data_IF_735925528325
#
_entry.id   IF_735925528325
#
_cell.length_a   1.000
_cell.length_b   1.000
_cell.length_c   1.000
_cell.angle_alpha   90.00
_cell.angle_beta   90.00
_cell.angle_gamma   90.00
#
_symmetry.space_group_name_H-M   'P 1'
#
loop_
_entity.id
_entity.type
_entity.pdbx_description
1 polymer ?
#
# COMPACT_ATOMS: atom_id res chain seq x y z
N UNK A 1 -11.57 -10.77 4.25
CA UNK A 1 -10.51 -9.91 3.54
C UNK A 1 -10.74 -8.55 2.57
N UNK A 2 -9.80 -7.68 2.97
CA UNK A 2 -9.71 -6.22 1.93
C UNK A 2 -10.41 -6.73 -0.07
N UNK A 3 -11.05 -5.89 -0.36
CA UNK A 3 -11.23 -6.03 -1.83
C UNK A 3 -10.45 -5.13 -2.28
N UNK A 4 -9.44 -4.46 -1.64
CA UNK A 4 -8.28 -3.91 -2.07
C UNK A 4 -6.94 -5.18 -2.34
N UNK A 5 -6.64 -5.78 -1.16
CA UNK A 5 -5.79 -7.02 -2.00
C UNK A 5 -5.53 -7.97 -3.10
N UNK A 6 -7.02 -8.67 -2.69
CA UNK A 6 -7.45 -9.54 -3.97
C UNK A 6 -7.65 -8.71 -5.37
N UNK A 7 -7.95 -7.13 -5.20
CA UNK A 7 -7.77 -6.25 -6.42
C UNK A 7 -6.55 -6.36 -6.76
N UNK A 8 -5.09 -6.27 -6.16
CA UNK A 8 -4.03 -6.01 -6.50
C UNK A 8 -3.77 -7.13 -6.74
N UNK A 9 -3.60 -8.27 -6.27
CA UNK A 9 -3.27 -9.73 -6.96
C UNK A 9 -3.70 -10.07 -7.99
N UNK A 10 -5.35 -9.89 -8.22
CA UNK A 10 -5.31 -9.93 -9.30
C UNK A 10 -4.82 -8.84 -10.96
N UNK A 11 -4.77 -7.67 -10.57
CA UNK A 11 -3.72 -6.84 -11.40
C UNK A 11 -2.21 -7.40 -11.72
N UNK A 12 -1.80 -7.79 -11.02
CA UNK A 12 -0.37 -8.76 -10.86
C UNK A 12 -0.68 -10.24 -11.90
N UNK A 13 -2.21 -10.63 -11.92
CA UNK A 13 -2.24 -12.01 -12.48
C UNK A 13 -2.59 -11.79 -13.71
N UNK A 14 -3.21 -10.53 -14.01
CA UNK A 14 -3.73 -10.10 -15.52
C UNK A 14 -2.25 -9.69 -16.37
N UNK A 15 -1.52 -8.98 -15.42
CA UNK A 15 -0.38 -8.62 -16.12
C UNK A 15 0.66 -10.05 -17.03
N UNK A 16 1.00 -10.79 -15.69
CA UNK A 16 1.59 -12.14 -15.64
C UNK A 16 0.86 -12.88 -17.19
N UNK A 17 -0.12 -13.01 -17.13
CA UNK A 17 -1.08 -14.07 -17.75
C UNK A 17 -1.30 -13.31 -19.81
N UNK A 18 -1.37 -11.50 -19.59
CA UNK A 18 -1.47 -10.98 -20.58
C UNK A 18 -0.35 -10.68 -21.41
N UNK A 19 0.68 -11.32 -20.68
CA UNK A 19 2.32 -9.91 -21.17
C UNK A 19 2.21 -8.89 -21.03
N UNK A 20 1.21 -7.79 -20.66
CA UNK A 20 1.23 -6.47 -20.62
C UNK A 20 1.74 -5.78 -19.67
N UNK A 21 3.02 -6.02 -19.40
CA UNK A 21 3.84 -5.10 -18.58
C UNK A 21 3.94 -3.58 -18.80
N UNK A 22 3.31 -2.82 -19.64
CA UNK A 22 3.19 -1.70 -19.74
C UNK A 22 1.93 -0.97 -18.71
N UNK A 23 1.10 -1.36 -19.09
CA UNK A 23 -0.79 -0.96 -18.49
C UNK A 23 -0.57 -1.63 -17.71
N UNK A 24 -0.93 -1.45 -15.94
CA UNK A 24 -2.13 -2.41 -14.86
C UNK A 24 -2.98 -2.32 -15.73
N UNK A 25 -3.86 -3.38 -15.92
CA UNK A 25 -5.34 -4.08 -15.99
C UNK A 25 -6.15 -4.00 -14.63
N UNK A 26 -6.76 -3.34 -14.94
CA UNK A 26 -8.49 -3.43 -13.84
C UNK A 26 -9.39 -4.73 -14.15
N UNK A 27 -9.18 -4.91 -15.50
CA UNK A 27 -10.23 -6.44 -15.70
C UNK A 27 -9.11 -6.13 -17.38
N UNK A 28 -9.63 -7.58 -17.91
CA UNK A 28 -8.99 -7.69 -19.25
C UNK A 28 -9.56 -6.30 -20.25
N UNK A 29 -8.16 -5.91 -21.14
CA UNK A 29 -8.79 -4.87 -21.65
C UNK A 29 -9.12 -3.50 -21.30
N UNK A 30 -9.23 -3.19 -19.56
CA UNK A 30 -10.00 -2.13 -18.65
C UNK A 30 -8.68 -1.67 -18.26
N UNK A 31 -7.88 -0.52 -18.74
CA UNK A 31 -6.33 -0.22 -17.96
C UNK A 31 -7.44 0.48 -16.57
N UNK A 32 -5.78 0.68 -15.51
CA UNK A 32 -5.88 0.91 -14.39
C UNK A 32 -5.12 1.89 -14.11
N UNK A 33 -6.10 3.68 -14.12
CA UNK A 33 -5.01 4.53 -14.05
C UNK A 33 -4.97 5.39 -12.59
N UNK A 34 -4.95 4.45 -11.90
CA UNK A 34 -5.56 4.61 -10.16
C UNK A 34 -4.03 4.63 -9.65
N UNK A 35 -2.77 4.18 -9.95
CA UNK A 35 -1.53 4.29 -9.59
C UNK A 35 -0.03 3.81 -10.65
N UNK A 36 0.89 4.14 -10.35
CA UNK A 36 1.61 4.12 -11.09
C UNK A 36 2.31 2.32 -11.18
N UNK A 37 3.42 1.55 -11.60
CA UNK A 37 3.09 -0.05 -12.08
C UNK A 37 3.70 -0.84 -10.88
N UNK A 38 4.67 0.32 -10.27
CA UNK A 38 5.86 -0.85 -9.39
C UNK A 38 5.41 -1.54 -8.54
N UNK A 39 3.95 -1.24 -8.03
CA UNK A 39 3.36 -2.31 -7.07
C UNK A 39 2.84 -3.66 -7.62
N UNK A 40 2.90 -3.63 -8.68
CA UNK A 40 2.05 -4.44 -9.61
C UNK A 40 3.31 -5.42 -10.43
N UNK A 41 4.34 -4.64 -10.54
CA UNK A 41 5.57 -5.05 -11.14
C UNK A 41 6.11 -6.07 -10.25
N UNK A 42 6.03 -5.41 -9.07
CA UNK A 42 6.47 -6.26 -7.54
C UNK A 42 6.36 -7.73 -7.53
N UNK A 43 4.72 -7.85 -7.60
CA UNK A 43 3.90 -8.98 -7.96
C UNK A 43 4.06 -9.61 -8.80
N UNK A 44 3.61 -9.45 -10.03
CA UNK A 44 3.57 -10.12 -11.22
C UNK A 44 5.20 -10.92 -11.66
N UNK A 45 6.63 -10.22 -10.83
CA UNK A 45 7.85 -10.86 -10.83
C UNK A 45 8.00 -11.82 -9.95
N UNK A 46 7.19 -11.40 -8.97
CA UNK A 46 7.38 -12.98 -7.90
C UNK A 46 6.42 -13.97 -8.55
N UNK A 47 5.44 -13.81 -9.44
CA UNK A 47 4.83 -14.71 -9.72
C UNK A 47 5.02 -15.66 -10.77
N UNK A 48 5.74 -14.35 -11.92
CA UNK A 48 6.76 -15.07 -12.95
C UNK A 48 7.86 -16.28 -12.34
N UNK A 49 8.68 -15.98 -11.41
CA UNK A 49 9.30 -17.13 -11.24
C UNK A 49 9.03 -18.16 -9.90
N UNK A 50 7.60 -17.84 -9.24
CA UNK A 50 7.59 -18.48 -8.29
C UNK A 50 6.17 -19.06 -8.40
N UNK A 51 5.42 -18.84 -9.65
CA UNK A 51 3.98 -19.29 -9.69
C UNK A 51 2.86 -18.28 -9.04
N UNK A 52 2.07 -18.38 -9.49
CA UNK A 52 0.65 -17.56 -8.41
C UNK A 52 0.05 -18.50 -7.77
N UNK A 53 0.42 -17.75 -6.55
CA UNK A 53 0.10 -18.02 -4.68
C UNK A 53 -0.14 -16.33 -4.05
N UNK A 54 -0.83 -16.77 -2.85
CA UNK A 54 -1.00 -15.64 -1.67
C UNK A 54 0.30 -15.31 -1.85
N UNK A 55 1.04 -15.98 -1.42
CA UNK A 55 2.50 -15.86 -0.79
C UNK A 55 3.02 -15.31 -1.46
N UNK A 56 3.19 -15.78 -2.49
CA UNK A 56 4.37 -15.22 -3.79
C UNK A 56 3.62 -13.91 -4.19
N UNK A 57 2.53 -13.44 -4.29
CA UNK A 57 2.25 -11.95 -4.28
C UNK A 57 2.55 -11.03 -3.38
N UNK A 58 2.66 -11.54 -2.05
CA UNK A 58 3.09 -11.09 -0.71
C UNK A 58 4.66 -10.86 -0.50
N UNK A 59 5.02 -11.96 -0.88
CA UNK A 59 6.64 -11.87 -0.66
C UNK A 59 7.42 -10.60 -1.24
N UNK A 60 7.46 -9.95 -2.37
CA UNK A 60 7.91 -9.03 -2.79
C UNK A 60 8.07 -7.29 -1.75
N UNK A 61 6.46 -7.37 -1.06
CA UNK A 61 6.02 -6.26 -0.36
C UNK A 61 6.41 -6.54 0.89
N UNK A 62 6.67 -8.06 1.64
CA UNK A 62 7.69 -8.54 2.54
C UNK A 62 9.18 -8.35 2.42
N UNK A 63 9.62 -8.41 1.37
CA UNK A 63 10.62 -8.30 1.23
C UNK A 63 11.69 -6.66 1.16
N UNK A 64 10.41 -5.67 0.28
CA UNK A 64 10.46 -4.43 0.63
C UNK A 64 10.51 -3.55 2.39
N UNK A 65 9.43 -3.96 3.56
CA UNK A 65 9.63 -4.47 4.65
C UNK A 65 10.83 -4.38 5.36
N UNK A 66 11.19 -5.84 5.19
CA UNK A 66 12.82 -6.33 5.60
C UNK A 66 13.41 -5.29 4.73
N UNK A 67 13.75 -4.60 3.20
CA UNK A 67 14.39 -3.86 3.55
C UNK A 67 14.65 -2.55 4.43
N UNK A 68 13.54 -1.95 4.38
CA UNK A 68 13.05 -0.75 5.33
C UNK A 68 13.29 -0.55 6.40
N UNK A 69 13.52 -1.76 6.91
CA UNK A 69 13.53 -2.06 8.48
C UNK A 69 15.43 -1.90 8.58
N UNK A 70 15.81 -3.34 7.91
CA UNK A 70 17.13 -3.11 7.62
C UNK A 70 17.94 -1.85 7.27
N UNK A 71 17.26 -0.60 6.71
CA UNK A 71 18.26 0.39 5.89
C UNK A 71 17.97 1.52 6.82
N UNK A 72 16.54 1.51 8.07
CA UNK A 72 16.36 2.48 9.11
C UNK A 72 17.34 1.79 10.29
N UNK A 73 17.70 0.59 10.19
CA UNK A 73 18.37 0.13 11.58
C UNK A 73 20.10 0.95 11.18
N UNK A 74 20.60 0.35 10.11
CA UNK A 74 21.59 1.17 9.41
C UNK A 74 21.54 2.55 9.93
N UNK A 75 20.75 3.20 9.71
CA UNK A 75 21.03 4.81 9.73
C UNK A 75 21.04 4.97 10.72
N UNK A 76 20.14 4.28 11.71
CA UNK A 76 20.66 4.81 13.48
C UNK A 76 22.35 4.11 13.77
N UNK A 77 22.57 2.79 13.27
CA UNK A 77 23.64 2.49 13.79
C UNK A 77 24.71 4.00 13.34
N UNK A 78 24.78 3.78 11.89
CA UNK A 78 25.66 5.40 11.31
C UNK A 78 25.55 6.20 11.96
N UNK A 79 24.98 6.86 12.72
CA UNK A 79 24.87 7.90 13.52
C UNK A 79 24.75 7.56 14.63
N UNK A 80 25.25 6.71 16.17
CA UNK A 80 25.44 6.33 16.91
C UNK A 80 24.83 6.02 17.99
N UNK A 81 23.50 5.52 17.26
CA UNK A 81 22.30 4.94 17.81
C UNK A 81 21.95 3.42 17.86
N UNK A 82 21.08 2.77 18.43
CA UNK A 82 21.11 1.34 18.83
C UNK A 82 20.75 1.16 16.99
N UNK A 83 20.66 -0.09 16.74
CA UNK A 83 20.22 -0.14 15.23
C UNK A 83 19.43 -1.56 15.52
N UNK A 84 19.32 -2.08 16.71
CA UNK A 84 18.16 -3.29 17.48
C UNK A 84 16.93 -2.21 17.55
N UNK A 85 17.16 -1.23 18.14
CA UNK A 85 15.82 -0.12 18.64
C UNK A 85 15.02 0.06 17.49
N UNK A 86 15.83 0.52 16.60
CA UNK A 86 14.78 0.92 15.02
C UNK A 86 14.33 0.11 15.02
N UNK A 87 15.35 -1.31 14.76
CA UNK A 87 14.10 -2.45 13.72
C UNK A 87 13.29 -2.91 14.25
N UNK A 88 13.43 -3.10 15.86
CA UNK A 88 12.49 -3.62 16.50
C UNK A 88 11.18 -2.92 16.43
N UNK A 89 11.53 -1.74 16.46
CA UNK A 89 10.27 -0.26 16.67
C UNK A 89 9.46 -0.55 15.71
N UNK A 90 10.51 -0.06 14.49
CA UNK A 90 9.80 -0.24 12.97
C UNK A 90 8.71 -1.51 12.46
N UNK A 91 9.38 -3.12 13.05
CA UNK A 91 8.69 -4.02 12.80
C UNK A 91 7.68 -4.38 13.39
N UNK A 92 7.37 -3.76 14.78
CA UNK A 92 6.14 -4.15 15.45
C UNK A 92 5.60 -2.60 15.70
N UNK A 93 5.45 -1.94 14.53
CA UNK A 93 4.59 -0.81 14.31
C UNK A 93 3.52 -1.30 13.43
N UNK A 94 2.72 -1.05 14.10
CA UNK A 94 0.67 -1.79 13.62
C UNK A 94 0.83 -2.10 12.19
N UNK A 95 0.58 -0.68 11.71
CA UNK A 95 0.10 -0.35 10.25
C UNK A 95 2.02 -1.39 9.13
N UNK A 96 3.07 -1.12 9.61
CA UNK A 96 4.19 -1.30 9.32
C UNK A 96 4.11 -3.12 8.61
N UNK A 97 4.06 -3.21 9.94
CA UNK A 97 3.93 -5.08 10.03
C UNK A 97 2.51 -5.47 8.97
N UNK A 98 1.54 -4.94 9.65
CA UNK A 98 0.59 -5.47 8.28
C UNK A 98 0.72 -5.02 6.97
N UNK A 99 1.35 -4.04 7.08
CA UNK A 99 1.30 -3.29 5.22
C UNK A 99 2.26 -4.35 4.51
N UNK A 100 3.42 -4.70 5.26
CA UNK A 100 4.47 -5.53 4.95
C UNK A 100 4.11 -6.56 4.41
N UNK A 101 2.89 -7.36 5.26
CA UNK A 101 2.48 -8.63 4.70
C UNK A 101 1.66 -8.90 3.94
N UNK A 102 1.03 -7.49 3.12
CA UNK A 102 -0.27 -7.40 2.66
C UNK A 102 0.16 -6.84 1.04
N UNK A 103 -0.36 -7.06 0.18
CA UNK A 103 -0.52 -6.71 -1.24
C UNK A 103 -0.41 -5.26 -1.24
N UNK A 104 0.20 -3.83 -1.42
CA UNK A 104 -0.37 -3.21 -1.12
C UNK A 104 0.88 -2.18 -1.97
N UNK A 105 0.52 -0.97 -2.19
CA UNK A 105 1.37 0.08 -2.53
C UNK A 105 2.09 0.96 -1.86
N UNK A 106 1.47 1.14 -0.73
CA UNK A 106 2.26 1.87 0.49
C UNK A 106 3.93 1.17 0.88
N UNK A 107 4.30 0.25 0.34
CA UNK A 107 5.17 -0.05 0.88
C UNK A 107 6.69 0.07 0.01
N UNK A 108 6.43 0.46 -1.38
CA UNK A 108 7.18 0.65 -2.15
C UNK A 108 7.36 2.11 -1.83
N UNK A 109 6.50 3.11 -1.81
CA UNK A 109 6.29 4.31 -1.65
C UNK A 109 7.29 4.61 -0.65
N UNK A 110 7.06 3.46 0.55
CA UNK A 110 7.81 3.56 1.98
C UNK A 110 9.42 3.65 1.75
N UNK A 111 9.70 2.48 0.59
CA UNK A 111 11.01 2.35 0.20
C UNK A 111 11.67 3.25 -0.15
N UNK A 112 10.75 3.87 -1.15
CA UNK A 112 11.22 4.96 -2.03
C UNK A 112 11.79 6.33 -1.29
N UNK A 113 10.98 6.55 -0.30
CA UNK A 113 10.85 7.66 0.75
C UNK A 113 12.33 7.37 1.89
N UNK A 114 12.26 6.47 2.05
CA UNK A 114 13.27 6.20 2.84
C UNK A 114 14.48 6.07 2.39
N UNK A 115 14.71 5.86 1.10
CA UNK A 115 16.17 5.80 0.29
C UNK A 115 16.26 7.42 -0.12
N UNK A 116 15.26 8.34 -0.17
CA UNK A 116 15.51 9.15 -0.45
C UNK A 116 15.74 10.20 0.97
N UNK A 117 15.16 10.01 1.82
CA UNK A 117 15.37 10.67 3.26
C UNK A 117 16.72 10.46 3.64
N UNK A 118 17.06 9.10 3.76
CA UNK A 118 18.77 8.68 4.28
C UNK A 118 19.60 9.10 3.29
N UNK A 119 19.28 9.22 1.81
CA UNK A 119 20.35 9.22 1.18
C UNK A 119 20.65 10.87 0.98
N UNK A 120 19.65 11.72 1.39
CA UNK A 120 19.81 13.19 1.51
C UNK A 120 20.77 13.22 2.68
N UNK A 121 19.98 13.05 3.75
CA UNK A 121 20.79 12.93 4.98
C UNK A 121 22.62 12.32 4.94
N UNK A 122 22.67 11.75 4.12
CA UNK A 122 24.50 10.88 4.47
C UNK A 122 25.23 11.89 2.87
N UNK A 123 24.14 12.54 1.76
CA UNK A 123 24.65 13.43 1.23
C UNK A 123 25.26 14.75 1.81
N UNK A 124 24.28 15.06 2.88
CA UNK A 124 23.97 16.54 3.53
C UNK A 124 25.28 16.38 4.31
N UNK A 125 25.78 15.20 4.97
CA UNK A 125 27.01 14.81 6.04
C UNK A 125 28.59 14.76 4.77
N UNK A 126 28.36 15.05 3.52
CA UNK A 126 29.54 15.06 2.63
C UNK A 126 30.08 13.88 1.62
N UNK A 127 28.43 12.46 2.02
CA UNK A 127 29.01 11.58 0.81
C UNK A 127 28.07 11.83 -0.48
N UNK A 128 28.65 12.47 -0.98
CA UNK A 128 27.76 12.95 -2.14
C UNK A 128 27.28 11.55 -3.25
N UNK A 129 28.02 10.37 -2.99
CA UNK A 129 26.88 9.51 -3.51
C UNK A 129 25.73 9.33 -3.38
N UNK A 130 25.44 9.26 -1.90
CA UNK A 130 24.26 9.26 -1.47
C UNK A 130 23.26 9.87 -2.03
N UNK A 131 24.00 10.98 -2.45
CA UNK A 131 22.51 12.17 -2.98
C UNK A 131 22.14 11.47 -4.39
N UNK A 132 22.64 10.43 -4.90
CA UNK A 132 21.99 9.67 -6.45
C UNK A 132 21.19 8.15 -5.78
N UNK A 133 21.58 8.07 -4.60
CA UNK A 133 20.42 6.81 -3.84
C UNK A 133 19.32 7.52 -3.48
N UNK A 134 19.22 9.23 -3.23
CA UNK A 134 18.46 9.89 -2.68
C UNK A 134 17.36 9.76 -3.81
N UNK A 135 18.17 10.56 -4.84
CA UNK A 135 16.95 10.53 -5.86
C UNK A 135 16.52 9.34 -6.89
N UNK A 136 17.43 8.07 -6.65
CA UNK A 136 16.71 6.97 -7.13
C UNK A 136 15.80 6.75 -6.37
N UNK A 137 15.61 6.55 -5.05
CA UNK A 137 14.79 6.92 -4.03
C UNK A 137 13.41 7.50 -4.34
N UNK A 138 13.59 8.90 -4.85
CA UNK A 138 12.37 9.74 -5.61
C UNK A 138 12.08 9.10 -6.58
N UNK A 139 12.78 8.69 -7.56
CA UNK A 139 11.87 7.63 -8.68
C UNK A 139 11.37 6.27 -8.71
N UNK A 140 11.98 5.53 -7.46
CA UNK A 140 11.34 4.46 -6.79
C UNK A 140 9.83 4.99 -6.28
N UNK A 141 9.41 6.17 -5.73
CA UNK A 141 8.34 6.65 -4.85
C UNK A 141 7.59 7.59 -6.29
N UNK A 142 8.12 8.10 -7.25
CA UNK A 142 6.79 8.52 -8.50
C UNK A 142 6.67 7.43 -8.95
N UNK A 143 7.56 5.95 -9.07
CA UNK A 143 6.51 4.92 -9.96
C UNK A 143 5.92 4.09 -9.01
N UNK A 144 6.09 4.27 -7.30
CA UNK A 144 5.18 3.60 -6.62
C UNK A 144 3.77 4.34 -6.76
N UNK A 145 3.81 5.75 -6.13
CA UNK A 145 2.51 6.53 -5.87
C UNK A 145 2.65 7.52 -6.42
N UNK A 146 2.92 8.24 -7.45
CA UNK A 146 3.40 9.46 -7.82
C UNK A 146 3.80 10.53 -7.07
N UNK A 147 3.63 11.92 -7.69
CA UNK A 147 4.49 13.05 -7.32
C UNK A 147 4.45 13.17 -5.38
N UNK A 148 3.47 12.53 -4.74
CA UNK A 148 3.18 12.59 -3.71
C UNK A 148 4.66 12.39 -3.06
N UNK A 149 5.76 11.48 -3.61
CA UNK A 149 6.80 11.25 -3.20
C UNK A 149 7.67 12.40 -3.27
N UNK A 150 7.69 13.30 -4.14
CA UNK A 150 8.70 14.46 -3.83
C UNK A 150 7.72 15.80 -2.85
N UNK A 151 6.38 15.46 -2.73
CA UNK A 151 6.01 16.78 -1.38
C UNK A 151 6.04 16.02 -0.36
N UNK A 152 6.46 14.74 -0.16
CA UNK A 152 6.60 14.38 0.91
C UNK A 152 7.98 14.73 1.77
N UNK A 153 8.92 14.31 0.92
CA UNK A 153 9.95 14.66 0.81
C UNK A 153 10.38 16.13 1.18
N UNK A 154 10.13 16.57 -0.03
CA UNK A 154 10.46 18.28 0.22
C UNK A 154 9.62 19.02 1.67
N UNK A 155 8.26 18.28 1.98
CA UNK A 155 7.80 18.61 3.62
C UNK A 155 9.06 18.33 4.47
N UNK A 156 9.44 17.38 4.97
CA UNK A 156 10.21 16.85 5.35
C UNK A 156 11.90 17.41 5.47
N UNK A 157 12.32 18.25 3.92
CA UNK A 157 13.98 18.31 3.84
C UNK A 157 13.90 19.83 3.90
N UNK A 158 12.42 20.44 3.30
CA UNK A 158 12.98 21.99 3.09
C UNK A 158 12.68 22.66 4.50
N UNK A 159 11.89 22.14 5.21
CA UNK A 159 11.45 23.14 6.71
C UNK A 159 13.41 22.88 7.33
N UNK A 160 13.84 21.42 7.63
CA UNK A 160 14.91 21.27 7.77
C UNK A 160 16.22 22.09 8.12
N UNK A 161 15.99 22.68 6.28
CA UNK A 161 17.25 23.36 5.41
C UNK A 161 17.37 24.52 6.24
N UNK A 162 16.01 25.20 5.69
CA UNK A 162 15.96 26.34 6.32
C UNK A 162 16.25 26.98 7.45
N UNK A 163 15.90 26.00 8.69
CA UNK A 163 15.96 26.24 9.95
C UNK A 163 17.53 26.22 9.94
N UNK A 164 18.41 25.61 9.47
CA UNK A 164 19.47 25.69 9.67
C UNK A 164 20.45 26.58 8.86
N UNK A 165 19.75 27.34 7.93
CA UNK A 165 20.98 28.34 6.68
C UNK A 165 19.89 29.34 6.41
N UNK A 166 18.60 29.40 6.82
CA UNK A 166 17.99 30.63 5.81
C UNK A 166 17.35 30.00 4.80
N UNK A 167 16.39 30.48 4.25
CA UNK A 167 15.75 30.13 2.55
C UNK A 167 16.96 30.34 1.49
N UNK A 168 17.82 31.43 1.32
CA UNK A 168 18.62 31.65 0.72
C UNK A 168 19.82 30.86 0.82
N UNK A 169 20.53 30.61 2.12
CA UNK A 169 21.50 29.18 2.33
C UNK A 169 20.80 28.08 2.25
N UNK A 170 19.98 27.58 2.24
CA UNK A 170 19.06 26.15 1.84
C UNK A 170 19.38 25.56 0.56
N UNK A 171 19.14 27.03 -0.57
CA UNK A 171 19.19 26.56 -1.44
C UNK A 171 21.15 26.52 -2.40
N UNK A 172 21.48 27.17 -1.78
CA UNK A 172 23.27 27.38 -1.98
C UNK A 172 23.67 26.18 -1.39
N UNK A 173 23.37 25.54 0.23
CA UNK A 173 24.51 24.46 0.29
C UNK A 173 23.18 23.32 -0.55
N UNK A 174 22.29 23.32 -0.55
CA UNK A 174 21.71 22.39 -2.07
C UNK A 174 22.30 21.93 -3.19
N UNK A 175 22.55 23.35 -3.88
CA UNK A 175 23.36 23.38 -5.11
C UNK A 175 24.99 23.10 -4.71
N UNK A 176 25.28 23.33 -3.76
CA UNK A 176 26.42 23.03 -3.47
C UNK A 176 27.25 21.28 -2.94
N UNK A 177 26.54 20.88 -1.94
CA UNK A 177 26.42 19.40 -1.79
C UNK A 177 26.08 18.24 -2.65
N UNK A 178 24.84 18.80 -3.43
CA UNK A 178 23.90 17.88 -3.91
C UNK A 178 24.50 17.59 -5.70
N UNK A 179 24.22 15.91 -6.05
CA UNK A 179 24.57 16.16 -7.30
C UNK A 179 23.31 16.71 -8.20
N UNK A 180 22.73 17.88 -8.02
CA UNK A 180 21.41 18.19 -8.28
C UNK A 180 20.89 18.04 -9.96
N UNK A 181 22.02 18.16 -10.95
CA UNK A 181 21.92 18.22 -12.32
C UNK A 181 21.67 16.64 -12.79
N UNK A 182 22.83 15.87 -12.38
CA UNK A 182 22.71 14.39 -12.39
C UNK A 182 22.02 13.67 -12.08
N UNK A 183 21.31 13.62 -10.32
CA UNK A 183 20.52 13.45 -9.81
C UNK A 183 19.36 13.45 -10.31
N UNK A 184 18.53 14.66 -10.69
CA UNK A 184 18.03 14.90 -11.40
C UNK A 184 17.46 14.32 -12.77
N UNK A 185 18.79 14.05 -13.61
CA UNK A 185 18.47 13.25 -14.81
C UNK A 185 18.69 11.84 -14.52
N UNK A 186 19.13 11.24 -13.36
CA UNK A 186 18.69 10.19 -12.86
C UNK A 186 17.59 9.84 -12.32
N UNK A 187 16.76 10.45 -11.94
CA UNK A 187 15.41 10.14 -11.20
C UNK A 187 14.83 10.06 -12.80
N UNK A 188 14.76 11.63 -13.83
CA UNK A 188 13.82 10.97 -14.51
C UNK A 188 13.92 10.30 -15.57
N UNK A 189 14.93 9.67 -15.38
CA UNK A 189 15.89 8.78 -16.33
C UNK A 189 14.94 7.42 -16.15
N UNK A 190 14.73 6.89 -15.07
CA UNK A 190 14.08 5.72 -14.05
C UNK A 190 12.67 6.00 -14.42
N UNK A 191 11.93 7.16 -13.99
CA UNK A 191 10.86 7.20 -14.26
C UNK A 191 9.76 7.84 -15.07
N UNK A 192 10.09 8.96 -15.80
CA UNK A 192 9.55 9.44 -17.09
C UNK A 192 9.33 8.64 -18.02
N UNK A 193 10.51 7.43 -18.40
CA UNK A 193 10.20 6.71 -19.33
C UNK A 193 8.73 5.56 -19.91
N UNK A 194 8.03 5.88 -18.22
CA UNK A 194 6.98 4.48 -18.34
C UNK A 194 6.06 5.62 -18.21
N UNK A 195 5.91 6.96 -17.68
CA UNK A 195 4.81 8.18 -17.60
C UNK A 195 4.63 8.41 -18.99
N UNK A 196 5.52 8.77 -19.68
CA UNK A 196 5.58 8.77 -21.51
C UNK A 196 4.48 7.55 -22.30
N UNK A 197 5.43 6.28 -21.78
CA UNK A 197 4.88 5.15 -22.55
C UNK A 197 3.25 4.92 -22.00
N UNK A 198 3.16 5.10 -20.88
CA UNK A 198 1.75 4.51 -20.49
C UNK A 198 0.69 5.81 -21.17
N UNK A 199 1.08 7.09 -21.38
CA UNK A 199 -0.06 8.05 -21.70
C UNK A 199 -0.29 7.73 -23.20
N UNK A 200 0.95 7.45 -23.98
CA UNK A 200 0.61 6.42 -25.33
C UNK A 200 0.14 5.84 -25.44
N UNK A 201 0.19 4.66 -24.61
CA UNK A 201 -0.52 3.38 -24.63
C UNK A 201 -1.92 3.73 -24.68
N UNK A 202 -2.22 4.78 -23.25
CA UNK A 202 -3.51 4.72 -23.20
C UNK A 202 -4.02 6.47 -22.68
N UNK A 203 -4.19 7.23 -23.87
CA UNK A 203 -4.55 8.45 -24.20
C UNK A 203 -5.46 8.91 -22.83
N UNK A 204 -5.01 10.39 -21.78
CA UNK A 204 -5.37 10.44 -21.02
C UNK A 204 -5.17 10.45 -19.73
N UNK A 205 -4.16 9.10 -19.65
CA UNK A 205 -3.89 8.71 -18.53
C UNK A 205 -3.27 9.66 -17.53
N UNK A 206 -2.35 10.44 -17.69
CA UNK A 206 -1.89 11.68 -17.25
C UNK A 206 -2.97 12.71 -16.59
N UNK A 207 -3.69 13.01 -17.70
CA UNK A 207 -4.47 13.91 -16.96
C UNK A 207 -5.30 13.18 -15.60
N UNK A 208 -5.76 12.35 -15.93
CA UNK A 208 -6.59 11.46 -15.10
C UNK A 208 -5.79 11.02 -13.70
N UNK A 209 -4.26 10.59 -14.01
CA UNK A 209 -3.58 10.47 -12.68
C UNK A 209 -3.29 11.37 -12.13
N UNK A 210 -2.32 12.65 -12.30
CA UNK A 210 -1.50 13.71 -11.74
C UNK A 210 -3.13 14.44 -11.66
N UNK A 211 -4.25 15.05 -12.94
CA UNK A 211 -5.25 16.08 -12.15
C UNK A 211 -5.80 15.39 -11.66
N UNK A 212 -6.61 14.84 -11.97
CA UNK A 212 -7.91 14.06 -10.94
C UNK A 212 -7.66 12.85 -9.67
N UNK A 213 -6.23 11.97 -9.45
CA UNK A 213 -6.14 11.10 -8.33
C UNK A 213 -5.12 12.09 -7.72
N UNK A 214 -4.47 13.11 -8.03
CA UNK A 214 -3.48 13.69 -7.21
C UNK A 214 -4.17 15.06 -6.48
N UNK A 215 -4.30 16.32 -8.01
CA UNK A 215 -4.94 17.25 -7.36
C UNK A 215 -6.62 17.43 -6.73
N UNK A 216 -7.17 17.39 -7.88
CA UNK A 216 -8.73 17.00 -6.86
C UNK A 216 -9.14 16.07 -6.06
N UNK A 217 -8.35 14.98 -6.21
CA UNK A 217 -8.33 14.34 -4.75
C UNK A 217 -7.78 14.55 -3.44
N UNK A 218 -6.98 15.78 -3.25
CA UNK A 218 -6.46 16.33 -2.30
C UNK A 218 -7.18 17.53 -2.35
N UNK A 219 -7.82 18.39 -3.17
CA UNK A 219 -8.79 19.62 -2.44
C UNK A 219 -9.75 19.55 -2.90
N UNK A 220 -10.98 18.57 -3.08
CA UNK A 220 -12.32 18.22 -3.50
C UNK A 220 -12.49 17.15 -2.29
N UNK A 221 -12.96 17.22 -1.50
CA UNK A 221 -13.99 16.70 -0.35
C UNK A 221 -14.50 15.95 -1.15
N UNK A 222 -14.76 14.26 -0.87
CA UNK A 222 -15.43 13.34 -1.62
C UNK A 222 -15.04 13.45 -2.85
N UNK A 223 -14.37 13.52 -3.47
CA UNK A 223 -14.04 13.58 -5.33
C UNK A 223 -14.56 12.23 -5.83
N UNK A 224 -15.31 12.94 -6.72
CA UNK A 224 -16.60 11.49 -7.54
C UNK A 224 -16.35 10.98 -8.27
N UNK A 225 -14.78 11.43 -8.57
CA UNK A 225 -13.83 10.83 -10.29
C UNK A 225 -13.45 9.88 -10.18
N UNK A 226 -13.68 9.11 -8.81
CA UNK A 226 -12.45 7.52 -8.72
C UNK A 226 -13.24 6.48 -9.65
N UNK A 227 -12.79 6.34 -10.32
CA UNK A 227 -13.00 5.23 -11.51
C UNK A 227 -13.17 4.10 -10.86
N UNK A 228 -12.13 3.32 -9.57
CA UNK A 228 -12.08 2.38 -9.41
C UNK A 228 -12.51 2.21 -7.37
N UNK A 229 -12.92 3.38 -6.60
CA UNK A 229 -13.82 3.19 -5.49
C UNK A 229 -14.22 4.32 -5.06
N UNK A 230 -15.14 4.50 -3.83
CA UNK A 230 -15.55 5.70 -3.27
C UNK A 230 -14.29 6.14 -2.27
N UNK A 231 -14.25 7.73 -2.66
CA UNK A 231 -13.81 8.38 -1.87
C UNK A 231 -13.63 8.55 0.00
N UNK A 232 -12.75 8.09 0.57
CA UNK A 232 -12.94 7.97 1.77
C UNK A 232 -13.15 9.41 1.84
N UNK A 233 -14.23 10.28 2.36
CA UNK A 233 -14.18 11.44 3.14
C UNK A 233 -14.07 11.15 4.96
N UNK A 234 -13.18 12.21 4.91
CA UNK A 234 -12.52 12.14 6.40
C UNK A 234 -12.27 13.63 6.85
N UNK A 235 -12.99 14.03 8.14
CA UNK A 235 -12.81 14.96 8.92
C UNK A 235 -11.36 15.46 8.26
N UNK A 236 -10.51 16.83 8.28
CA UNK A 236 -9.37 17.48 8.06
C UNK A 236 -9.12 17.31 9.47
N UNK A 237 -7.47 16.37 9.68
CA UNK A 237 -6.66 16.38 10.84
C UNK A 237 -7.18 14.83 11.13
N UNK A 238 -7.88 14.58 10.51
CA UNK A 238 -8.14 12.98 11.29
C UNK A 238 -6.95 11.86 11.13
N UNK A 239 -6.18 12.48 9.86
CA UNK A 239 -4.02 12.23 10.13
C UNK A 239 -3.72 11.17 11.08
N UNK A 240 -3.97 12.46 11.95
CA UNK A 240 -3.04 12.44 13.34
C UNK A 240 -3.66 11.10 14.61
N UNK A 241 -5.35 11.48 14.14
CA UNK A 241 -5.63 10.36 14.84
C UNK A 241 -5.43 8.46 14.34
N UNK A 242 -5.24 8.66 12.73
CA UNK A 242 -4.89 7.55 12.05
C UNK A 242 -3.09 7.40 12.31
N UNK A 243 -2.19 8.61 12.89
CA UNK A 243 -1.31 8.11 13.04
C UNK A 243 -1.14 7.50 14.48
N UNK A 244 -1.95 7.91 15.67
CA UNK A 244 -1.82 7.36 16.74
C UNK A 244 -2.36 5.99 16.47
N UNK A 245 -3.00 5.18 16.21
CA UNK A 245 -3.41 3.92 15.66
C UNK A 245 -2.84 3.11 14.89
N UNK A 246 -2.51 3.48 13.86
CA UNK A 246 -1.52 2.86 12.74
C UNK A 246 0.16 2.44 13.71
N UNK A 247 0.45 3.94 14.77
CA UNK A 247 1.92 3.76 14.54
C UNK A 247 1.92 2.63 16.44
N UNK A 248 0.88 2.11 16.65
CA UNK A 248 0.51 1.51 17.86
C UNK A 248 2.03 0.46 17.82
N UNK A 249 2.65 0.43 19.24
CA UNK A 249 2.12 1.37 20.35
C UNK A 249 3.09 2.33 20.19
N UNK A 250 3.86 2.44 19.61
CA UNK A 250 4.91 3.57 19.44
C UNK A 250 4.39 4.84 19.36
N UNK A 251 3.47 5.26 19.08
CA UNK A 251 2.88 6.74 18.85
C UNK A 251 2.54 7.00 20.51
N UNK A 252 2.41 6.30 21.28
CA UNK A 252 2.17 6.44 22.69
C UNK A 252 3.18 6.88 23.60
N UNK A 253 3.96 5.75 22.51
CA UNK A 253 5.54 5.92 24.13
C UNK A 253 6.19 6.93 23.54
N UNK A 254 6.34 7.22 21.94
CA UNK A 254 7.29 8.21 21.84
C UNK A 254 7.19 9.75 21.96
N UNK A 255 6.04 9.86 22.33
CA UNK A 255 5.41 11.35 23.01
C UNK A 255 6.19 11.25 24.68
N UNK A 256 5.33 10.40 24.77
CA UNK A 256 6.03 10.39 26.51
C UNK A 256 7.75 10.41 26.75
N UNK A 257 8.09 9.35 26.36
CA UNK A 257 9.61 9.29 26.02
C UNK A 257 10.16 10.43 25.46
N UNK A 258 9.96 11.00 25.19
CA UNK A 258 10.39 12.76 24.40
C UNK A 258 9.86 13.98 25.38
N UNK A 259 8.86 13.86 26.14
CA UNK A 259 8.92 14.82 27.19
C UNK A 259 9.36 14.44 28.64
N UNK A 260 9.28 12.68 28.86
CA UNK A 260 9.89 12.63 30.49
C UNK A 260 11.78 12.90 30.38
N UNK A 261 12.30 13.00 28.68
CA UNK A 261 13.69 12.75 28.74
C UNK A 261 13.94 14.05 28.06
N UNK A 262 13.05 15.17 28.13
CA UNK A 262 13.56 16.67 26.77
C UNK A 262 14.49 17.03 27.40
N UNK A 263 15.14 16.77 28.03
CA UNK A 263 17.18 17.32 28.22
C UNK A 263 17.67 16.94 27.92
N UNK A 264 17.59 15.73 28.10
CA UNK A 264 18.37 14.32 27.11
C UNK A 264 18.74 14.55 25.94
N UNK A 265 16.97 14.55 25.06
CA UNK A 265 17.01 14.54 23.84
C UNK A 265 17.45 16.62 23.20
N UNK A 266 17.38 17.22 23.96
CA UNK A 266 18.00 18.54 23.68
C UNK A 266 19.64 18.58 23.50
N UNK A 267 20.13 17.70 24.71
CA UNK A 267 21.72 17.46 24.70
C UNK A 267 21.93 16.74 23.08
N UNK A 268 21.09 15.66 22.86
CA UNK A 268 21.27 14.68 21.75
C UNK A 268 21.48 16.06 20.57
N UNK A 269 19.92 16.81 20.49
CA UNK A 269 19.92 17.82 18.87
C UNK A 269 21.32 18.59 18.87
N UNK A 270 21.69 19.17 20.34
CA UNK A 270 23.10 19.83 19.86
C UNK A 270 23.94 19.07 19.93
N UNK A 271 24.49 17.60 19.83
CA UNK A 271 25.97 17.48 19.35
C UNK A 271 25.53 16.59 17.99
N UNK A 272 24.15 16.07 17.58
CA UNK A 272 24.06 15.21 16.29
C UNK A 272 23.96 16.02 14.77
N UNK A 273 24.33 17.34 14.86
CA UNK A 273 24.45 17.48 13.55
C UNK A 273 22.91 17.88 12.95
N UNK A 274 21.47 18.23 13.73
CA UNK A 274 20.30 18.00 12.95
C UNK A 274 19.61 16.97 12.84
N UNK A 275 20.70 15.44 13.38
CA UNK A 275 20.15 14.54 13.12
C UNK A 275 18.44 14.36 13.78
N UNK A 276 17.98 14.63 14.83
CA UNK A 276 16.91 14.36 15.68
C UNK A 276 15.86 15.42 15.30
N UNK A 277 16.35 16.76 14.59
CA UNK A 277 15.62 17.74 13.48
C UNK A 277 15.12 16.93 12.57
N UNK A 278 16.08 16.45 11.80
CA UNK A 278 15.67 15.73 10.61
C UNK A 278 14.59 14.53 10.61
N UNK A 279 14.54 13.83 11.64
CA UNK A 279 13.72 12.62 11.84
C UNK A 279 12.51 12.92 12.60
N UNK A 280 12.77 14.50 13.58
CA UNK A 280 11.21 14.86 13.16
C UNK A 280 10.44 15.05 12.09
N UNK A 281 11.24 16.02 11.19
CA UNK A 281 10.47 16.76 10.01
C UNK A 281 10.08 15.47 9.53
N UNK A 282 11.16 14.38 9.10
CA UNK A 282 10.63 13.48 8.38
C UNK A 282 9.06 12.33 9.13
N UNK A 283 9.40 12.58 10.06
CA UNK A 283 8.22 11.73 11.09
C UNK A 283 7.04 12.59 10.81
N UNK A 284 7.12 13.83 10.84
CA UNK A 284 6.00 14.81 10.58
C UNK A 284 5.41 15.19 9.41
N UNK A 285 6.46 14.84 7.95
CA UNK A 285 5.98 14.92 6.53
C UNK A 285 4.90 14.69 6.13
N UNK A 286 3.65 13.17 6.27
CA UNK A 286 2.64 12.84 5.83
C UNK A 286 1.92 13.36 7.08
N UNK A 287 1.80 13.67 8.20
CA UNK A 287 1.12 14.45 8.57
C UNK A 287 0.77 15.56 8.61
N UNK A 288 1.94 16.68 8.12
CA UNK A 288 1.26 17.65 7.77
C UNK A 288 0.78 17.84 6.25
N UNK A 289 1.04 16.96 5.10
CA UNK A 289 0.66 17.33 4.18
C UNK A 289 -0.69 16.25 4.14
N UNK A 290 -1.07 15.49 5.02
CA UNK A 290 -2.52 14.97 4.82
C UNK A 290 -3.54 15.70 6.21
N UNK A 291 -2.92 16.61 6.54
CA UNK A 291 -3.93 17.23 7.93
C UNK A 291 -4.68 17.79 6.36
N UNK A 292 -4.46 18.49 5.29
CA UNK A 292 -5.04 19.42 4.77
C UNK A 292 -6.52 18.32 3.71
N UNK A 293 -5.99 17.11 3.32
CA UNK A 293 -7.02 16.23 2.39
C UNK A 293 -7.74 15.71 3.48
N UNK A 294 -9.17 15.91 2.53
CA UNK A 294 -10.54 15.20 3.14
C UNK A 294 -10.13 14.04 2.91
N UNK A 295 -9.58 13.22 1.63
CA UNK A 295 -9.28 11.91 1.17
C UNK A 295 -8.26 11.44 1.81
N UNK A 296 -8.45 10.61 2.91
CA UNK A 296 -7.12 9.85 3.51
C UNK A 296 -7.34 9.00 3.82
N UNK A 297 -6.24 7.84 3.77
CA UNK A 297 -6.26 6.56 4.61
C UNK A 297 -4.78 6.53 5.47
N UNK A 298 -5.15 5.25 6.31
CA UNK A 298 -4.53 5.12 7.74
C UNK A 298 -3.00 4.81 7.04
N UNK A 299 -2.85 3.89 5.83
CA UNK A 299 -1.38 3.60 5.85
C UNK A 299 -0.79 5.01 4.87
N UNK A 300 -1.34 6.26 5.08
CA UNK A 300 -0.69 7.68 4.30
C UNK A 300 0.50 8.05 5.44
N UNK A 301 0.15 7.50 6.79
CA UNK A 301 1.36 7.77 7.46
C UNK A 301 2.36 7.08 7.25
N UNK A 302 2.56 5.80 6.80
CA UNK A 302 3.68 5.13 6.67
C UNK A 302 4.87 5.60 6.61
N UNK A 303 4.97 6.08 5.27
CA UNK A 303 6.26 6.90 4.74
C UNK A 303 7.00 7.45 5.72
N UNK A 304 6.11 7.77 7.20
CA UNK A 304 6.89 8.46 8.50
C UNK A 304 7.27 7.34 8.94
N UNK A 305 7.22 6.41 9.33
CA UNK A 305 7.42 5.34 10.42
C UNK A 305 8.81 4.90 10.29
N UNK A 306 9.51 4.89 9.55
CA UNK A 306 11.20 4.74 9.52
C UNK A 306 11.58 5.52 10.75
N UNK A 307 11.35 7.00 10.53
CA UNK A 307 11.94 8.34 11.54
C UNK A 307 11.31 8.12 12.80
N UNK A 308 10.16 7.95 12.90
CA UNK A 308 9.59 7.32 14.35
C UNK A 308 10.48 5.85 14.86
N UNK A 309 10.79 5.13 14.56
CA UNK A 309 11.50 4.14 14.93
C UNK A 309 12.92 4.76 15.28
N UNK A 310 13.61 5.57 14.10
CA UNK A 310 15.05 6.31 14.43
C UNK A 310 14.75 7.18 16.06
N UNK A 311 13.71 8.35 15.82
CA UNK A 311 13.65 8.83 17.05
C UNK A 311 13.53 7.64 18.31
N UNK A 312 12.84 6.60 18.34
CA UNK A 312 12.90 6.23 19.48
C UNK A 312 14.16 5.33 19.95
N UNK A 313 15.25 5.12 18.79
CA UNK A 313 16.45 4.34 19.15
C UNK A 313 17.18 5.82 19.87
N UNK A 314 16.94 7.06 19.35
CA UNK A 314 17.88 8.09 19.88
C UNK A 314 17.58 8.43 21.29
N UNK A 315 15.86 8.53 22.04
CA UNK A 315 15.96 8.24 23.47
C UNK A 315 16.08 7.22 23.96
N UNK A 316 16.49 6.06 23.18
CA UNK A 316 16.75 4.59 23.91
C UNK A 316 17.86 4.82 24.80
N UNK A 317 17.79 4.07 25.85
CA UNK A 317 18.88 3.69 27.19
C UNK A 317 19.04 2.34 27.52
N UNK A 318 19.81 1.99 27.47
CA UNK A 318 19.74 0.74 28.18
C UNK A 318 19.31 0.02 29.22
N UNK A 319 18.35 0.37 30.39
CA UNK A 319 17.43 0.44 31.53
C UNK A 319 16.11 0.43 31.13
N UNK A 320 15.92 0.43 29.84
CA UNK A 320 14.56 0.27 29.02
C UNK A 320 14.19 -1.18 28.39
N UNK A 321 15.02 -1.86 28.16
CA UNK A 321 15.20 -2.69 27.33
C UNK A 321 13.87 -3.57 27.95
N UNK A 322 13.61 -3.47 28.93
CA UNK A 322 12.41 -4.66 29.80
C UNK A 322 11.19 -4.10 29.09
N UNK A 323 10.86 -2.75 29.48
CA UNK A 323 9.55 -2.40 29.34
C UNK A 323 9.54 -2.17 27.82
N UNK A 324 10.37 -1.78 26.72
CA UNK A 324 10.39 -1.71 25.77
C UNK A 324 9.92 -2.83 24.75
N UNK A 325 10.50 -4.23 25.38
CA UNK A 325 10.53 -5.51 25.36
C UNK A 325 8.81 -5.59 25.27
N UNK A 326 8.22 -5.19 26.50
CA UNK A 326 7.21 -6.06 26.52
C UNK A 326 6.41 -4.88 25.23
N UNK A 327 6.48 -3.83 25.17
CA UNK A 327 5.60 -2.95 24.27
C UNK A 327 5.63 -3.41 23.00
N UNK A 328 7.34 -3.96 22.22
CA UNK A 328 7.61 -4.39 21.14
C UNK A 328 6.39 -5.55 21.13
N UNK A 329 6.27 -6.58 21.84
CA UNK A 329 5.26 -7.67 21.95
C UNK A 329 3.82 -7.65 21.75
N UNK A 330 3.38 -6.71 21.93
CA UNK A 330 1.77 -5.77 21.66
C UNK A 330 1.29 -6.63 20.64
N UNK A 331 1.80 -6.07 19.22
CA UNK A 331 1.67 -5.95 17.89
C UNK A 331 1.63 -7.58 17.39
N UNK A 332 3.17 -8.36 17.54
CA UNK A 332 2.90 -9.83 17.23
C UNK A 332 2.26 -10.21 17.89
N UNK A 333 1.87 -10.83 19.40
CA UNK A 333 0.77 -11.25 19.71
C UNK A 333 -0.82 -10.82 19.70
N UNK A 334 -0.94 -9.71 19.10
CA UNK A 334 -2.24 -9.54 18.40
C UNK A 334 -2.56 -9.70 17.00
N UNK A 335 -1.19 -9.82 16.28
CA UNK A 335 -1.18 -10.34 14.94
C UNK A 335 -1.96 -11.94 14.93
N UNK A 336 -0.93 -12.32 15.90
CA UNK A 336 -1.11 -13.95 16.48
C UNK A 336 -2.69 -14.53 16.70
N UNK A 337 -2.82 -13.70 17.55
CA UNK A 337 -4.58 -14.00 17.77
C UNK A 337 -5.20 -13.38 17.16
N UNK A 338 -5.45 -12.17 16.05
CA UNK A 338 -6.08 -11.93 14.87
C UNK A 338 -6.07 -13.19 14.32
N UNK A 339 -5.19 -13.73 13.88
CA UNK A 339 -4.99 -14.86 12.61
C UNK A 339 -5.90 -16.28 13.20
N UNK A 340 -5.45 -16.45 14.40
CA UNK A 340 -5.69 -17.73 15.40
C UNK A 340 -7.58 -17.19 14.97
N UNK A 341 -8.29 -16.19 15.65
CA UNK A 341 -9.92 -15.88 15.42
C UNK A 341 -10.33 -16.09 13.76
N UNK A 342 -9.53 -15.94 12.98
CA UNK A 342 -10.09 -15.64 11.52
C UNK A 342 -9.80 -17.41 11.19
N UNK A 343 -8.84 -18.44 11.53
CA UNK A 343 -8.54 -19.21 11.22
C UNK A 343 -9.84 -20.49 11.72
N UNK A 344 -10.21 -19.67 13.33
CA UNK A 344 -11.63 -20.49 14.18
C UNK A 344 -12.80 -19.93 13.30
N UNK A 345 -13.09 -19.04 12.48
CA UNK A 345 -14.12 -18.51 11.75
C UNK A 345 -15.09 -17.95 12.22
N UNK A 346 -14.47 -17.46 13.53
CA UNK A 346 -14.83 -16.15 14.48
C UNK A 346 -15.02 -14.55 14.17
N UNK A 347 -14.47 -14.83 12.47
CA UNK A 347 -14.49 -12.95 12.02
C UNK A 347 -14.53 -13.59 10.46
N UNK A 348 -15.82 -13.04 10.12
CA UNK A 348 -15.93 -13.30 8.80
C UNK A 348 -15.27 -12.78 7.53
N UNK A 349 -14.37 -13.69 6.61
CA UNK A 349 -13.99 -13.19 5.44
C UNK A 349 -14.63 -13.55 4.37
N UNK A 350 -14.92 -11.70 3.55
CA UNK A 350 -15.33 -11.78 2.42
C UNK A 350 -14.76 -11.85 1.25
N UNK A 351 -13.65 -13.36 1.23
CA UNK A 351 -13.10 -13.74 0.22
C UNK A 351 -14.30 -15.10 -0.36
N UNK A 352 -14.44 -15.32 -1.79
CA UNK A 352 -15.02 -16.16 -2.41
C UNK A 352 -13.89 -16.94 -2.60
N UNK A 353 -12.90 -17.20 -1.65
CA UNK A 353 -12.00 -18.64 -1.59
C UNK A 353 -12.59 -19.71 -1.50
N UNK A 354 -13.63 -20.14 -0.69
CA UNK A 354 -14.26 -21.17 0.03
C UNK A 354 -14.82 -21.29 -1.54
N UNK A 355 -15.32 -20.41 -1.83
CA UNK A 355 -16.50 -21.18 -2.93
C UNK A 355 -15.68 -21.93 -4.01
N UNK A 356 -14.70 -21.67 -4.24
CA UNK A 356 -13.67 -21.68 -5.79
C UNK A 356 -13.09 -23.01 -5.23
N UNK A 357 -12.80 -23.38 -4.02
CA UNK A 357 -12.04 -24.56 -3.40
C UNK A 357 -12.80 -25.69 -3.28
N UNK A 358 -14.22 -25.61 -3.27
CA UNK A 358 -15.34 -26.77 -2.85
C UNK A 358 -16.05 -26.39 -4.34
N UNK A 359 -16.11 -25.86 -5.64
CA UNK A 359 -16.94 -26.55 -6.77
C UNK A 359 -15.79 -26.75 -8.05
N UNK A 360 -16.45 -27.45 -9.04
CA UNK A 360 -15.72 -27.78 -10.20
C UNK A 360 -15.53 -26.51 -11.08
N UNK A 361 -13.84 -26.42 -11.22
CA UNK A 361 -13.85 -25.60 -11.81
C UNK A 361 -13.97 -25.83 -13.61
N UNK A 362 -14.29 -26.82 -14.03
CA UNK A 362 -14.25 -27.15 -14.98
C UNK A 362 -15.79 -26.82 -15.92
N UNK A 363 -16.53 -26.37 -14.75
CA UNK A 363 -18.18 -25.89 -15.03
C UNK A 363 -17.64 -24.46 -15.02
N UNK A 364 -19.03 -23.83 -15.90
CA UNK A 364 -18.53 -22.17 -16.26
C UNK A 364 -18.99 -21.73 -14.94
N UNK A 365 -18.66 -20.41 -14.56
CA UNK A 365 -19.11 -19.74 -13.07
C UNK A 365 -19.04 -18.72 -13.57
N UNK A 366 -20.30 -17.71 -12.99
CA UNK A 366 -21.25 -16.59 -13.39
C UNK A 366 -21.19 -16.01 -11.86
N UNK A 367 -21.29 -14.91 -12.21
CA UNK A 367 -21.93 -13.56 -10.65
C UNK A 367 -22.96 -12.82 -11.49
N UNK A 368 -24.12 -12.34 -10.57
CA UNK A 368 -25.33 -11.77 -10.85
C UNK A 368 -24.99 -10.45 -10.69
N UNK A 369 -24.43 -9.66 -11.60
CA UNK A 369 -24.24 -8.46 -11.86
C UNK A 369 -22.47 -7.91 -12.22
N UNK A 370 -22.44 -8.15 -10.58
CA UNK A 370 -20.43 -8.11 -10.39
C UNK A 370 -19.94 -8.85 -10.07
N UNK A 371 -19.29 -8.99 -10.58
CA UNK A 371 -17.78 -10.47 -10.06
C UNK A 371 -16.80 -9.76 -8.83
N UNK A 372 -16.62 -10.25 -8.06
CA UNK A 372 -15.44 -9.76 -7.28
C UNK A 372 -14.52 -10.12 -7.41
N UNK A 373 -13.02 -9.61 -7.14
CA UNK A 373 -11.63 -9.86 -7.07
C UNK A 373 -11.42 -10.71 -6.64
N UNK A 374 -11.60 -11.49 -6.11
CA UNK A 374 -11.28 -12.39 -5.13
C UNK A 374 -11.89 -14.05 -6.13
N UNK A 375 -13.01 -13.84 -6.75
CA UNK A 375 -13.35 -14.55 -7.44
C UNK A 375 -12.88 -14.46 -9.01
N UNK A 376 -12.37 -13.87 -9.37
CA UNK A 376 -11.75 -13.15 -10.63
C UNK A 376 -10.29 -14.02 -10.30
N UNK A 377 -9.92 -14.06 -9.16
CA UNK A 377 -8.25 -14.49 -8.94
C UNK A 377 -8.46 -16.07 -8.33
N UNK A 378 -9.33 -16.27 -7.35
CA UNK A 378 -9.88 -17.81 -7.54
C UNK A 378 -10.04 -18.90 -8.66
N UNK A 379 -10.80 -18.31 -9.89
CA UNK A 379 -11.27 -18.43 -10.70
C UNK A 379 -10.28 -18.47 -11.69
N UNK A 380 -9.00 -17.72 -11.88
CA UNK A 380 -8.01 -17.57 -12.76
C UNK A 380 -8.50 -16.74 -13.88
N UNK A 381 -9.66 -15.85 -13.71
CA UNK A 381 -9.94 -15.33 -14.74
C UNK A 381 -11.18 -15.61 -15.45
N UNK A 382 -11.56 -16.75 -15.43
CA UNK A 382 -12.47 -17.71 -15.72
C UNK A 382 -14.24 -17.31 -15.09
N UNK A 383 -14.57 -16.85 -14.13
CA UNK A 383 -15.40 -16.37 -13.40
C UNK A 383 -15.88 -15.05 -14.14
N UNK A 384 -17.41 -15.25 -14.84
CA UNK A 384 -17.69 -14.21 -15.28
C UNK A 384 -18.84 -13.20 -14.72
N UNK A 385 -19.07 -11.92 -15.26
CA UNK A 385 -20.37 -11.32 -14.59
C UNK A 385 -21.39 -11.41 -15.36
N UNK A 386 -22.73 -11.20 -15.66
CA UNK A 386 -23.59 -11.35 -16.09
C UNK A 386 -24.86 -10.64 -15.44
N UNK A 387 -25.88 -9.80 -16.20
CA UNK A 387 -26.40 -8.97 -16.22
C UNK A 387 -27.90 -9.56 -16.67
N UNK A 388 -27.96 -10.35 -17.24
CA UNK A 388 -29.50 -11.10 -18.02
C UNK A 388 -28.87 -12.67 -18.28
N UNK A 389 -29.18 -13.40 -18.26
CA UNK A 389 -29.65 -15.21 -18.36
C UNK A 389 -29.35 -15.36 -20.13
N UNK A 390 -29.56 -14.24 -20.95
CA UNK A 390 -29.29 -14.27 -22.18
C UNK A 390 -27.54 -14.19 -22.46
N UNK A 391 -26.79 -13.34 -21.80
CA UNK A 391 -25.20 -13.52 -21.45
C UNK A 391 -24.66 -15.14 -21.33
N UNK A 392 -25.41 -15.98 -20.89
CA UNK A 392 -25.11 -17.45 -20.88
C UNK A 392 -25.30 -18.05 -22.08
N UNK A 393 -24.34 -18.40 -23.07
CA UNK A 393 -24.21 -19.07 -24.13
C UNK A 393 -24.74 -20.45 -24.41
N UNK A 394 -24.35 -21.22 -23.46
CA UNK A 394 -24.26 -22.97 -23.34
C UNK A 394 -25.47 -23.09 -22.33
N UNK A 395 -26.46 -23.89 -23.17
CA UNK A 395 -27.58 -24.92 -22.23
C UNK A 395 -26.72 -25.94 -21.23
N UNK A 396 -25.82 -25.71 -20.92
CA UNK A 396 -24.88 -27.03 -20.01
C UNK A 396 -24.83 -26.79 -18.81
N UNK A 397 -24.63 -27.33 -17.83
CA UNK A 397 -24.48 -26.93 -16.37
C UNK A 397 -23.41 -25.89 -15.63
N UNK A 398 -24.04 -24.82 -15.14
CA UNK A 398 -23.33 -23.48 -14.96
C UNK A 398 -23.46 -23.12 -13.03
N UNK A 399 -22.59 -22.78 -12.92
CA UNK A 399 -22.38 -22.27 -11.21
C UNK A 399 -22.70 -20.92 -11.56
N UNK A 400 -23.84 -20.67 -10.87
CA UNK A 400 -24.37 -19.37 -10.08
C UNK A 400 -24.00 -18.97 -8.97
N UNK A 401 -23.14 -18.16 -9.02
CA UNK A 401 -22.48 -17.15 -7.29
C UNK A 401 -23.21 -15.80 -7.25
N UNK A 402 -23.99 -16.17 -6.36
CA UNK A 402 -24.86 -15.05 -5.59
C UNK A 402 -24.54 -14.37 -3.86
N UNK A 403 -25.16 -13.45 -3.58
CA UNK A 403 -25.14 -12.74 -2.26
C UNK A 403 -26.11 -13.82 -2.00
N UNK A 404 -26.30 -13.90 -0.45
CA UNK A 404 -26.78 -14.99 0.35
C UNK A 404 -27.98 -14.14 0.78
N UNK A 405 -28.38 -12.91 0.58
CA UNK A 405 -29.45 -11.61 0.88
C UNK A 405 -30.50 -11.68 -0.93
N UNK A 406 -29.46 -12.15 -2.11
CA UNK A 406 -29.99 -11.92 -3.10
C UNK A 406 -30.37 -13.11 -4.21
N UNK A 407 -30.40 -14.66 -2.83
CA UNK A 407 -31.16 -15.80 -3.46
C UNK A 407 -32.39 -15.55 -4.42
N UNK A 408 -33.20 -15.25 -3.42
CA UNK A 408 -34.96 -14.79 -3.64
C UNK A 408 -34.64 -13.88 -5.28
N UNK A 409 -34.01 -12.26 -4.99
CA UNK A 409 -33.94 -11.65 -6.30
C UNK A 409 -33.42 -12.40 -7.22
N UNK A 410 -32.38 -13.43 -7.49
CA UNK A 410 -31.89 -14.39 -8.36
C UNK A 410 -33.55 -15.56 -8.80
N UNK A 411 -33.95 -15.51 -7.98
CA UNK A 411 -34.82 -16.95 -8.12
C UNK A 411 -35.74 -16.30 -9.26
N UNK A 412 -36.46 -14.92 -9.04
CA UNK A 412 -37.31 -14.35 -9.74
C UNK A 412 -36.75 -14.21 -10.86
N UNK A 413 -35.05 -13.51 -11.31
CA UNK A 413 -34.58 -13.39 -12.80
C UNK A 413 -34.65 -14.59 -13.65
N UNK A 414 -34.10 -16.09 -12.64
CA UNK A 414 -33.89 -17.23 -13.39
C UNK A 414 -35.78 -17.72 -13.80
N UNK A 415 -36.77 -16.95 -13.17
CA UNK A 415 -37.78 -18.02 -13.00
C UNK A 415 -37.92 -19.29 -13.50
N UNK A 416 -39.04 -19.66 -14.01
CA UNK A 416 -38.72 -21.15 -14.78
C UNK A 416 -38.00 -21.22 -15.58
N UNK A 417 -36.87 -20.88 -16.01
CA UNK A 417 -35.87 -20.82 -17.26
C UNK A 417 -34.70 -21.74 -16.62
N UNK A 418 -34.64 -21.97 -15.79
CA UNK A 418 -33.27 -21.79 -15.07
C UNK A 418 -33.60 -22.91 -13.72
N UNK A 419 -33.17 -24.09 -13.22
CA UNK A 419 -33.55 -25.03 -12.06
C UNK A 419 -31.90 -24.59 -11.20
N UNK A 420 -31.80 -24.65 -10.48
CA UNK A 420 -30.80 -24.55 -9.02
C UNK A 420 -30.75 -25.44 -7.84
N UNK A 421 -29.48 -26.31 -7.94
CA UNK A 421 -29.54 -27.09 -6.51
C UNK A 421 -29.75 -26.18 -5.70
N UNK A 422 -29.91 -26.83 -4.09
CA UNK A 422 -29.17 -26.41 -2.30
C UNK A 422 -27.75 -25.95 -3.29
N UNK A 423 -27.70 -24.78 -2.35
CA UNK A 423 -25.84 -24.19 -2.37
C UNK A 423 -24.59 -25.41 -2.14
N UNK A 424 -24.01 -25.56 -3.40
CA UNK A 424 -23.05 -26.70 -3.55
C UNK A 424 -21.74 -25.99 -2.58
N UNK A 425 -21.45 -24.55 -2.20
CA UNK A 425 -20.59 -24.14 -1.43
C UNK A 425 -20.83 -22.92 -1.13
N UNK A 426 -20.23 -22.39 -0.33
CA UNK A 426 -20.50 -21.05 0.43
C UNK A 426 -18.96 -20.29 1.34
N UNK A 427 -19.22 -18.90 0.73
CA UNK A 427 -18.50 -18.10 1.72
C UNK A 427 -19.40 -17.07 2.82
N UNK A 428 -18.86 -16.67 3.40
CA UNK A 428 -20.31 -15.53 4.48
C UNK A 428 -20.78 -15.04 3.75
N UNK A 429 -20.83 -14.42 3.05
CA UNK A 429 -21.68 -13.71 2.14
C UNK A 429 -22.33 -13.95 0.90
N UNK A 430 -21.76 -14.85 -0.11
CA UNK A 430 -22.00 -15.70 -1.05
C UNK A 430 -22.33 -16.90 -1.20
N UNK A 431 -23.54 -17.58 -2.02
CA UNK A 431 -23.46 -19.12 -2.75
C UNK A 431 -23.09 -19.28 -3.67
N UNK A 432 -22.90 -20.12 -3.95
CA UNK A 432 -22.81 -20.98 -5.18
C UNK A 432 -23.87 -22.11 -5.84
N UNK A 433 -24.63 -21.53 -6.67
CA UNK A 433 -25.54 -23.00 -6.79
C UNK A 433 -25.29 -23.46 -8.15
N UNK A 434 -25.15 -24.92 -8.24
CA UNK A 434 -25.12 -25.46 -9.99
C UNK A 434 -26.84 -25.24 -10.47
N UNK A 435 -26.43 -24.82 -11.10
CA UNK A 435 -27.73 -24.42 -12.10
C UNK A 435 -27.62 -25.11 -13.49
N UNK A 436 -29.12 -25.14 -14.13
CA UNK A 436 -29.37 -25.86 -15.44
C UNK A 436 -30.48 -25.03 -15.99
N UNK A 437 -30.16 -25.23 -17.52
CA UNK A 437 -31.48 -24.56 -18.52
C UNK A 437 -32.70 -25.48 -18.41
N UNK A 438 -33.55 -25.41 -17.93
CA UNK A 438 -34.75 -26.33 -18.54
C UNK A 438 -34.87 -26.40 -20.22
N UNK A 439 -35.20 -27.49 -20.63
CA UNK A 439 -35.02 -28.22 -21.72
C UNK A 439 -36.69 -27.56 -22.51
N UNK A 440 -37.39 -27.25 -21.78
CA UNK A 440 -38.97 -26.59 -22.16
C UNK A 440 -39.38 -25.13 -22.29
N UNK A 441 -38.35 -24.13 -21.57
CA UNK A 441 -38.51 -22.82 -21.57
C UNK A 441 -37.83 -22.16 -22.47
N UNK A 442 -38.77 -21.66 -23.90
CA UNK A 442 -38.63 -21.14 -24.37
C UNK A 442 -38.79 -19.77 -24.48
#
# INVERSE_FOLDING_TARGET
>A
MDTTESRYGEMARLMVETGNWLTPLFDYGVPFWGKPPLFTWMSAISVEMFGLSEFTLRLPHWAAGVFVVWFAAWFSKRNGYNPLVAAVVLSTTLVFSISAGAVMTDMALTVGLTMAMIGFYQCWLGKTFWGYVGFAGLAVGLLAKGPVAIVLFGLAVFPWMVIQHGIIGAFVELWRRFPLIKGTLLMLAIALPWYLMAERATPGFLDYFIVGEHYKRFVEPGWEGDLYGSGHQEPKGKIFFFWLLAVLPWSLILPVVMLVRAKYGLEQAKQNNGFTSFAIWWALSPLILFTLSSNILPTYVLPGTPAVAVLLAIFWKKKDIIWMSIAALVVPVALIAATWLLHTGQVADNSDKSIFQEIDLSVPTYYLETRTYSGQYYSSGQAKAINTLDDIKQKEDFYMVVLKEWQQRWKNIAGDKVTCSEPQAESDSRVALLCQFNEDAE
#
